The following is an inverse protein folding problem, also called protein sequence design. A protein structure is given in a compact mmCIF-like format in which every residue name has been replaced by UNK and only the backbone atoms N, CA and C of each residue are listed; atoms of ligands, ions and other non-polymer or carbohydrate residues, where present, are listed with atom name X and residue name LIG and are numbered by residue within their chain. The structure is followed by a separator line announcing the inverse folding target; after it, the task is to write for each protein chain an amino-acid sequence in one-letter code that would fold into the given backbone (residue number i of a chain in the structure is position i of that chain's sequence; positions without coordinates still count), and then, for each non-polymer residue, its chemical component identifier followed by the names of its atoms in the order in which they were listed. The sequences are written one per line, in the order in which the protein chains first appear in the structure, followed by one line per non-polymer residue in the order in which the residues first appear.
data_IF_419147104776
#
_entry.id   IF_419147104776
#
_cell.length_a   1.000
_cell.length_b   1.000
_cell.length_c   1.000
_cell.angle_alpha   90.00
_cell.angle_beta   90.00
_cell.angle_gamma   90.00
#
_symmetry.space_group_name_H-M   'P 1'
#
loop_
_entity.id
_entity.type
_entity.pdbx_description
1 polymer ?
#
# COMPACT_ATOMS: atom_id res chain seq x y z
N UNK A 1 -4.13 40.64 21.01
CA UNK A 1 -5.50 40.91 20.22
C UNK A 1 -4.22 40.88 19.13
N UNK A 2 -4.76 39.45 18.07
CA UNK A 2 -4.21 39.42 16.27
C UNK A 2 -5.46 39.84 15.84
N UNK A 3 -5.76 40.54 14.15
CA UNK A 3 -6.69 40.21 13.93
C UNK A 3 -6.35 39.36 12.85
N UNK A 4 -7.59 39.37 12.42
CA UNK A 4 -8.47 38.33 11.88
C UNK A 4 -7.91 38.31 10.25
N UNK A 5 -8.24 37.25 9.62
CA UNK A 5 -7.60 37.63 8.03
C UNK A 5 -8.95 38.04 7.64
N UNK A 6 -9.46 38.24 6.06
CA UNK A 6 -10.74 38.64 5.28
C UNK A 6 -11.06 37.50 5.28
N UNK A 7 -12.75 37.38 4.98
CA UNK A 7 -13.05 36.31 4.37
C UNK A 7 -13.66 36.68 3.06
N UNK A 8 -13.05 35.79 2.16
CA UNK A 8 -13.06 36.29 0.50
C UNK A 8 -15.19 35.52 0.73
N UNK A 9 -15.99 36.62 -0.61
CA UNK A 9 -17.24 36.08 -1.05
C UNK A 9 -17.22 34.81 -0.74
N UNK A 10 -18.36 34.05 -1.33
CA UNK A 10 -18.28 32.70 -2.17
C UNK A 10 -18.72 33.04 -3.61
N UNK A 11 -18.14 32.08 -3.85
CA UNK A 11 -18.48 31.64 -5.30
C UNK A 11 -18.78 29.96 -5.64
N UNK A 12 -19.96 30.43 -5.97
CA UNK A 12 -21.20 29.43 -6.19
C UNK A 12 -20.66 28.62 -7.75
N UNK A 13 -20.21 27.58 -7.62
CA UNK A 13 -19.53 26.91 -8.60
C UNK A 13 -20.53 26.24 -9.29
N UNK A 14 -21.57 26.72 -10.48
CA UNK A 14 -22.12 25.94 -11.16
C UNK A 14 -21.78 24.73 -11.09
N UNK A 15 -22.84 23.61 -11.35
CA UNK A 15 -22.20 22.29 -11.65
C UNK A 15 -22.50 22.14 -13.27
N UNK A 16 -22.05 22.83 -14.35
CA UNK A 16 -22.90 22.66 -15.70
C UNK A 16 -21.51 22.03 -16.42
N UNK A 17 -20.23 22.13 -16.03
CA UNK A 17 -18.71 22.13 -16.57
C UNK A 17 -18.06 20.90 -16.33
N UNK A 18 -18.67 19.58 -16.37
CA UNK A 18 -18.25 18.02 -16.30
C UNK A 18 -17.56 17.85 -17.98
N UNK A 19 -16.09 17.58 -17.71
CA UNK A 19 -15.04 17.40 -19.33
C UNK A 19 -15.64 15.85 -19.37
N UNK A 20 -16.33 15.34 -20.66
CA UNK A 20 -16.62 14.48 -21.01
C UNK A 20 -15.11 13.82 -22.10
N UNK A 21 -15.10 12.95 -22.03
CA UNK A 21 -14.40 12.48 -23.17
C UNK A 21 -14.40 12.50 -24.53
N UNK A 22 -13.49 12.93 -24.77
CA UNK A 22 -14.21 13.20 -26.93
C UNK A 22 -14.65 12.30 -27.53
N UNK A 23 -13.77 10.88 -27.31
CA UNK A 23 -14.01 9.59 -27.80
C UNK A 23 -15.05 8.63 -27.24
N UNK A 24 -15.47 8.69 -26.04
CA UNK A 24 -16.61 7.85 -25.91
C UNK A 24 -17.74 8.76 -25.47
N UNK A 25 -17.62 9.96 -25.31
CA UNK A 25 -19.01 10.74 -24.28
C UNK A 25 -19.42 10.40 -23.05
N UNK A 26 -18.20 9.62 -22.29
CA UNK A 26 -18.53 9.18 -21.18
C UNK A 26 -18.25 10.41 -19.98
N UNK A 27 -18.39 10.47 -18.93
CA UNK A 27 -18.06 11.40 -18.23
C UNK A 27 -16.89 10.92 -17.48
N UNK A 28 -15.59 11.39 -17.61
CA UNK A 28 -14.00 11.29 -16.88
C UNK A 28 -14.52 11.41 -15.51
N UNK A 29 -14.14 9.73 -14.69
CA UNK A 29 -14.26 10.20 -13.17
C UNK A 29 -12.91 10.61 -12.47
N UNK A 30 -12.98 12.09 -13.33
CA UNK A 30 -11.71 12.91 -12.76
C UNK A 30 -11.55 13.13 -11.34
N UNK A 31 -12.24 12.94 -10.63
CA UNK A 31 -12.73 13.29 -9.13
C UNK A 31 -12.01 12.08 -8.39
N UNK A 32 -11.14 11.14 -9.25
CA UNK A 32 -10.45 10.18 -8.20
C UNK A 32 -8.75 10.42 -8.53
N UNK A 33 -8.19 11.36 -9.33
CA UNK A 33 -7.07 11.49 -9.04
C UNK A 33 -6.84 12.98 -8.17
N UNK A 34 -6.13 12.49 -7.17
CA UNK A 34 -5.53 13.52 -6.47
C UNK A 34 -4.53 14.64 -7.47
N UNK A 35 -3.89 15.86 -7.35
CA UNK A 35 -3.51 16.67 -8.31
C UNK A 35 -2.34 16.20 -8.27
N UNK A 36 -1.94 15.24 -7.94
CA UNK A 36 -0.20 14.73 -8.46
C UNK A 36 -0.45 13.52 -9.14
N UNK A 37 -1.12 12.99 -9.95
CA UNK A 37 -1.20 12.25 -10.86
C UNK A 37 -1.92 10.57 -10.43
N UNK A 38 -1.43 10.46 -9.11
CA UNK A 38 -2.19 9.57 -8.70
C UNK A 38 -3.40 9.20 -7.69
N UNK A 39 -3.94 7.58 -8.55
CA UNK A 39 -5.46 7.32 -8.14
C UNK A 39 -4.94 6.83 -6.60
N UNK A 40 -6.01 6.84 -5.69
CA UNK A 40 -6.10 5.90 -4.72
C UNK A 40 -7.11 5.21 -4.96
N UNK A 41 -6.71 3.97 -3.75
CA UNK A 41 -7.21 2.40 -4.54
C UNK A 41 -7.96 2.25 -3.13
N UNK A 42 -9.10 1.88 -3.61
CA UNK A 42 -10.18 1.33 -2.15
C UNK A 42 -9.58 0.28 -1.73
N UNK A 43 -9.81 -0.45 -0.28
CA UNK A 43 -9.41 -1.42 0.87
C UNK A 43 -9.49 -2.44 -0.30
N UNK A 44 -10.35 -3.18 -0.78
CA UNK A 44 -10.42 -4.05 -1.39
C UNK A 44 -9.55 -4.27 -2.82
N UNK A 45 -9.34 -3.41 -3.43
CA UNK A 45 -8.47 -3.21 -4.44
C UNK A 45 -6.80 -3.47 -3.83
N UNK A 46 -6.52 -2.71 -2.80
CA UNK A 46 -5.43 -2.85 -2.14
C UNK A 46 -4.81 -4.17 -1.77
N UNK A 47 -6.03 -4.77 -1.26
CA UNK A 47 -5.81 -6.40 -0.62
C UNK A 47 -5.49 -7.09 -2.12
N UNK A 48 -6.52 -7.21 -3.30
CA UNK A 48 -6.58 -7.91 -4.00
C UNK A 48 -4.79 -7.57 -5.08
N UNK A 49 -4.34 -6.21 -4.82
CA UNK A 49 -2.67 -5.85 -5.59
C UNK A 49 -1.79 -6.76 -4.52
N UNK A 50 -1.95 -6.81 -3.05
CA UNK A 50 -1.30 -7.30 -2.09
C UNK A 50 -1.14 -8.91 -2.42
N UNK A 51 -1.99 -9.64 -2.47
CA UNK A 51 -2.14 -10.83 -2.74
C UNK A 51 -1.40 -11.59 -3.50
N UNK A 52 -1.20 -11.02 -4.95
CA UNK A 52 -0.20 -11.03 -6.24
C UNK A 52 1.28 -10.48 -6.13
N UNK A 53 1.62 -10.04 -4.91
CA UNK A 53 2.92 -9.55 -4.71
C UNK A 53 3.67 -10.59 -3.99
N UNK A 54 4.91 -10.98 -4.27
CA UNK A 54 5.64 -11.70 -3.86
C UNK A 54 6.66 -11.67 -2.35
N UNK A 55 6.54 -10.44 -2.62
CA UNK A 55 7.87 -9.64 -1.55
C UNK A 55 7.13 -8.39 -1.33
N UNK A 56 7.28 -8.04 0.52
CA UNK A 56 6.76 -6.84 0.14
C UNK A 56 8.03 -6.09 1.32
N UNK A 57 7.68 -5.17 2.08
CA UNK A 57 8.76 -4.57 3.26
C UNK A 57 7.94 -4.34 4.59
N UNK A 58 8.34 -5.02 5.16
CA UNK A 58 7.99 -4.66 6.88
C UNK A 58 8.84 -3.56 7.43
N UNK A 59 8.19 -2.13 8.02
CA UNK A 59 8.75 -1.20 8.57
C UNK A 59 8.89 -1.25 9.51
N UNK A 60 9.35 -0.51 10.85
CA UNK A 60 9.40 -1.00 12.40
C UNK A 60 10.14 0.11 13.07
N UNK A 61 9.70 0.20 14.06
CA UNK A 61 11.04 0.91 14.98
C UNK A 61 12.04 -0.28 15.47
N UNK A 62 13.40 0.35 15.25
CA UNK A 62 14.29 -0.49 15.82
C UNK A 62 15.56 0.79 16.38
N UNK A 63 15.54 0.28 18.08
CA UNK A 63 16.50 1.62 18.84
C UNK A 63 16.04 3.09 18.93
N UNK A 64 14.50 3.35 18.31
CA UNK A 64 14.01 4.35 18.06
C UNK A 64 14.51 4.59 16.51
N UNK A 65 14.83 4.39 15.78
CA UNK A 65 15.20 4.50 14.36
C UNK A 65 14.53 3.42 13.02
N UNK A 66 14.03 4.70 12.92
CA UNK A 66 12.95 3.08 11.24
C UNK A 66 14.08 1.94 10.34
N UNK A 67 13.56 1.09 10.91
CA UNK A 67 14.14 0.17 10.05
C UNK A 67 12.88 -0.75 9.03
N UNK A 68 13.73 -0.74 7.56
CA UNK A 68 13.32 -1.77 6.65
C UNK A 68 13.81 -3.11 6.40
N UNK A 69 12.76 -4.24 6.16
CA UNK A 69 13.55 -5.39 5.76
C UNK A 69 12.32 -5.45 4.54
N UNK A 70 13.16 -6.54 3.60
CA UNK A 70 12.31 -7.19 2.06
C UNK A 70 11.96 -8.51 2.63
N UNK A 71 10.70 -8.85 3.01
CA UNK A 71 10.10 -10.43 3.59
C UNK A 71 8.76 -10.83 2.34
N UNK A 72 9.36 -12.21 2.32
CA UNK A 72 7.90 -12.93 1.36
C UNK A 72 6.97 -13.19 2.90
N UNK A 73 5.42 -13.32 1.84
CA UNK A 73 4.50 -13.07 2.86
C UNK A 73 3.21 -13.56 1.93
N UNK A 74 2.12 -13.97 2.42
CA UNK A 74 1.13 -13.75 2.17
C UNK A 74 0.05 -12.82 2.74
N UNK A 75 -1.76 -13.07 2.64
CA UNK A 75 -2.76 -12.35 2.98
C UNK A 75 -3.37 -13.66 3.54
N UNK A 76 -3.87 -13.65 4.77
CA UNK A 76 -5.13 -14.26 5.17
C UNK A 76 -6.35 -14.46 4.74
N UNK A 77 -7.55 -15.28 4.95
CA UNK A 77 -8.86 -14.77 4.35
C UNK A 77 -9.38 -13.43 5.13
N UNK A 78 -8.91 -12.62 6.22
CA UNK A 78 -9.50 -11.49 6.42
C UNK A 78 -8.78 -10.42 6.25
N UNK A 79 -7.97 -10.61 5.28
CA UNK A 79 -6.70 -9.58 4.71
C UNK A 79 -5.32 -9.42 5.76
N UNK A 80 -5.09 -9.78 6.76
CA UNK A 80 -3.95 -9.87 7.65
C UNK A 80 -2.89 -10.48 6.74
N UNK A 81 -1.83 -9.76 6.90
CA UNK A 81 -0.34 -9.76 6.23
C UNK A 81 0.35 -11.21 7.25
N UNK A 82 0.32 -12.08 6.44
CA UNK A 82 1.39 -13.39 7.39
C UNK A 82 3.01 -13.16 7.32
N UNK A 83 3.28 -12.80 7.88
CA UNK A 83 4.92 -13.54 7.62
C UNK A 83 5.33 -15.06 8.31
N UNK A 84 6.51 -15.65 7.71
CA UNK A 84 6.98 -16.90 8.20
C UNK A 84 8.62 -16.86 8.36
N UNK A 85 9.01 -16.88 10.06
CA UNK A 85 10.42 -16.25 9.89
C UNK A 85 10.92 -17.22 11.31
N UNK A 86 12.26 -16.82 11.92
CA UNK A 86 12.93 -17.56 13.14
C UNK A 86 12.51 -16.85 14.10
N UNK A 87 12.03 -17.65 15.32
CA UNK A 87 11.64 -16.89 16.26
C UNK A 87 13.10 -15.99 17.27
N UNK A 88 14.15 -16.36 16.83
CA UNK A 88 15.16 -16.14 17.63
C UNK A 88 15.80 -15.02 16.63
N UNK A 89 14.67 -14.57 15.52
CA UNK A 89 15.08 -13.14 14.54
C UNK A 89 14.96 -11.79 15.21
N UNK A 90 15.88 -11.19 15.02
CA UNK A 90 15.78 -9.75 15.30
C UNK A 90 14.35 -9.11 15.31
N UNK A 91 13.89 -9.21 13.93
CA UNK A 91 12.97 -8.63 13.54
C UNK A 91 11.64 -9.14 14.61
N UNK A 92 11.73 -10.66 15.03
CA UNK A 92 10.26 -10.99 16.12
C UNK A 92 10.15 -10.29 17.34
N UNK A 93 11.80 -9.90 17.92
CA UNK A 93 11.93 -9.19 19.13
C UNK A 93 11.26 -7.90 18.94
N UNK A 94 11.66 -7.50 17.75
CA UNK A 94 11.42 -5.72 17.42
C UNK A 94 9.76 -5.13 17.17
N UNK A 95 9.00 -6.30 16.47
CA UNK A 95 7.96 -6.46 15.95
C UNK A 95 6.37 -6.69 16.68
N UNK A 96 7.33 -7.92 17.47
CA UNK A 96 5.96 -8.77 18.61
C UNK A 96 5.33 -7.61 19.56
N UNK A 97 4.11 -7.59 19.58
CA UNK A 97 3.42 -6.65 20.13
C UNK A 97 3.26 -5.09 20.15
N UNK A 98 3.75 -4.59 18.69
CA UNK A 98 4.18 -3.08 18.28
C UNK A 98 3.50 -3.15 17.30
N UNK A 99 3.14 -1.94 16.78
CA UNK A 99 2.32 -1.12 15.78
C UNK A 99 3.99 -0.95 14.56
N UNK A 100 3.81 -1.78 13.39
CA UNK A 100 4.16 -1.18 11.95
C UNK A 100 3.31 -1.04 10.92
N UNK A 101 4.41 -1.11 10.07
CA UNK A 101 3.55 -1.02 8.14
C UNK A 101 4.63 -1.92 7.69
N UNK A 102 3.69 -2.31 6.97
CA UNK A 102 3.89 -3.54 5.61
C UNK A 102 3.50 -3.04 4.53
N UNK A 103 4.14 -2.91 3.15
CA UNK A 103 4.40 -2.01 2.35
C UNK A 103 4.68 -3.09 0.96
N UNK A 104 3.74 -3.00 0.22
CA UNK A 104 4.60 -4.16 -1.15
C UNK A 104 4.06 -2.70 -2.65
N UNK A 105 4.99 -2.85 -3.54
CA UNK A 105 4.65 -2.49 -4.93
C UNK A 105 4.87 -3.18 -6.19
N UNK A 106 4.48 -2.26 -7.04
CA UNK A 106 4.58 -2.65 -8.31
C UNK A 106 5.22 -1.67 -9.19
N UNK A 107 6.17 -1.31 -10.01
CA UNK A 107 6.53 -0.39 -10.69
C UNK A 107 6.73 -0.60 -12.38
N UNK A 108 6.34 -0.19 -13.34
CA UNK A 108 6.78 -0.23 -14.69
C UNK A 108 7.78 1.30 -15.10
N UNK A 109 8.84 1.26 -14.93
CA UNK A 109 9.78 2.12 -14.91
C UNK A 109 10.01 2.68 -16.61
N UNK A 110 9.14 1.60 -17.59
CA UNK A 110 9.23 2.26 -19.01
C UNK A 110 7.81 2.72 -19.02
N UNK A 111 6.59 2.08 -18.89
CA UNK A 111 5.10 2.97 -18.94
C UNK A 111 5.36 4.07 -18.09
N UNK A 112 6.03 3.99 -17.05
CA UNK A 112 5.24 5.16 -16.19
C UNK A 112 4.12 5.00 -14.94
N UNK A 113 4.00 3.78 -15.47
CA UNK A 113 2.76 3.25 -13.87
C UNK A 113 3.05 2.19 -13.00
N UNK A 114 2.23 1.95 -11.90
CA UNK A 114 2.18 1.03 -10.84
C UNK A 114 1.81 1.65 -9.84
N UNK A 115 1.67 0.65 -8.56
CA UNK A 115 0.64 0.91 -7.72
C UNK A 115 2.00 0.46 -6.60
N UNK A 116 1.38 1.06 -5.23
CA UNK A 116 1.91 0.81 -4.07
C UNK A 116 0.73 0.70 -2.90
N UNK A 117 0.77 -0.36 -2.15
CA UNK A 117 0.03 -0.52 -0.77
C UNK A 117 0.66 -0.51 0.35
N UNK A 118 0.27 0.14 1.26
CA UNK A 118 0.49 -0.03 2.48
C UNK A 118 -0.19 -0.59 3.84
N UNK A 119 0.11 -1.35 4.89
CA UNK A 119 -0.75 -2.00 5.73
C UNK A 119 -0.46 -1.41 6.93
N UNK A 120 -0.99 -1.10 7.59
CA UNK A 120 -0.47 -0.43 9.10
C UNK A 120 -1.29 -0.86 10.10
N UNK A 121 -0.78 -1.52 11.07
CA UNK A 121 -1.60 -1.91 12.11
C UNK A 121 -0.79 -2.89 13.00
N UNK A 122 -1.36 -3.74 14.10
CA UNK A 122 -0.46 -4.44 15.37
C UNK A 122 0.01 -5.94 14.67
N UNK A 123 1.43 -5.92 15.17
CA UNK A 123 2.29 -7.29 14.72
C UNK A 123 2.16 -8.20 15.94
N UNK A 124 1.78 -9.24 15.55
CA UNK A 124 2.02 -10.30 17.13
C UNK A 124 2.17 -11.57 16.31
N UNK A 125 2.92 -12.17 17.32
CA UNK A 125 3.43 -13.79 16.70
C UNK A 125 2.25 -14.80 17.55
N UNK A 126 1.88 -15.41 16.09
CA UNK A 126 1.34 -16.56 16.22
C UNK A 126 1.27 -17.65 17.60
N UNK A 127 0.79 -17.95 18.54
CA UNK A 127 0.85 -18.60 19.80
C UNK A 127 -0.11 -19.06 19.72
N UNK A 128 -1.11 -19.69 19.57
CA UNK A 128 -2.58 -20.48 19.41
C UNK A 128 -2.19 -21.77 18.28
N UNK A 129 -2.10 -22.49 19.35
CA UNK A 129 -1.47 -24.14 18.53
C UNK A 129 -2.28 -24.54 16.95
N UNK A 130 -3.57 -23.93 17.30
CA UNK A 130 -4.68 -24.31 16.58
C UNK A 130 -4.77 -23.37 15.23
N UNK A 131 -4.17 -22.29 15.23
CA UNK A 131 -3.91 -21.35 14.21
C UNK A 131 -2.48 -21.39 13.30
N UNK A 132 -1.75 -21.98 14.43
CA UNK A 132 0.10 -22.35 14.06
C UNK A 132 -0.38 -23.54 12.86
N UNK A 133 -1.03 -24.49 13.83
CA UNK A 133 -0.78 -25.64 12.50
C UNK A 133 -1.94 -25.42 11.21
N UNK A 134 -2.77 -24.82 11.27
CA UNK A 134 -3.46 -23.98 9.97
C UNK A 134 -3.14 -23.25 9.04
N UNK A 135 -2.15 -22.22 9.90
CA UNK A 135 -0.38 -21.22 9.01
C UNK A 135 0.46 -22.42 8.56
N UNK A 136 0.96 -23.59 9.56
CA UNK A 136 2.05 -24.57 8.76
C UNK A 136 1.21 -25.28 7.39
N UNK A 137 -0.07 -25.17 6.70
CA UNK A 137 -0.62 -25.87 5.50
C UNK A 137 -0.95 -24.59 4.70
N UNK A 138 -1.60 -23.55 5.38
CA UNK A 138 -2.17 -22.36 4.40
C UNK A 138 -0.85 -21.23 4.65
N UNK A 139 0.18 -21.12 4.88
CA UNK A 139 0.47 -19.80 5.10
C UNK A 139 1.69 -19.82 4.33
N UNK A 140 2.49 -18.84 4.49
CA UNK A 140 3.78 -18.44 3.63
C UNK A 140 4.69 -19.86 3.38
N UNK A 141 5.64 -20.08 3.07
CA UNK A 141 6.80 -20.55 3.19
C UNK A 141 8.08 -19.70 3.56
N UNK A 142 8.63 -20.39 4.50
CA UNK A 142 10.12 -19.60 4.78
C UNK A 142 11.16 -20.01 3.09
N UNK A 143 10.90 -18.68 3.29
CA UNK A 143 12.52 -18.57 1.54
C UNK A 143 13.86 -19.27 2.46
N UNK A 144 14.09 -18.99 3.83
CA UNK A 144 15.10 -19.19 4.52
C UNK A 144 14.59 -19.71 5.95
N UNK A 145 15.27 -20.99 5.88
CA UNK A 145 14.78 -22.28 6.40
C UNK A 145 14.99 -22.29 7.78
N UNK A 146 14.54 -22.42 9.11
CA UNK A 146 14.72 -22.07 10.65
C UNK A 146 14.36 -23.42 10.98
N UNK A 147 15.41 -23.89 12.38
CA UNK A 147 14.54 -25.30 12.86
C UNK A 147 13.63 -24.22 13.92
N UNK A 148 13.08 -23.53 14.23
CA UNK A 148 12.44 -22.62 15.18
C UNK A 148 11.94 -21.77 14.20
N UNK A 149 10.92 -21.94 13.39
CA UNK A 149 9.79 -20.81 12.90
C UNK A 149 8.87 -20.23 13.45
N UNK A 150 8.56 -19.45 13.14
CA UNK A 150 7.09 -18.96 13.81
C UNK A 150 6.32 -18.34 13.13
N UNK A 151 5.04 -17.82 13.17
CA UNK A 151 4.34 -16.95 12.47
C UNK A 151 3.98 -15.55 12.95
N UNK A 152 4.24 -14.53 12.23
CA UNK A 152 4.06 -13.31 12.57
C UNK A 152 2.22 -12.83 11.42
N UNK A 153 1.57 -12.42 12.32
CA UNK A 153 0.16 -11.79 12.00
C UNK A 153 0.35 -10.21 11.99
N UNK A 154 -0.07 -9.52 10.84
CA UNK A 154 0.24 -8.02 10.62
C UNK A 154 -1.29 -8.39 10.48
N UNK A 155 -2.33 -7.49 11.32
CA UNK A 155 -3.26 -6.66 11.65
C UNK A 155 -3.46 -5.41 10.60
N UNK A 156 -4.75 -5.35 9.64
CA UNK A 156 -5.13 -4.88 8.21
C UNK A 156 -5.84 -3.34 9.18
N UNK A 157 -5.44 -2.83 9.76
CA UNK A 157 -5.96 -1.97 10.96
C UNK A 157 -6.47 -0.27 10.08
N UNK A 158 -4.96 0.22 9.42
CA UNK A 158 -5.41 0.90 8.08
C UNK A 158 -4.76 0.55 6.73
N UNK A 159 -5.47 0.31 6.05
CA UNK A 159 -4.67 -0.23 4.81
C UNK A 159 -5.39 0.78 3.56
N UNK A 160 -3.75 1.76 2.69
CA UNK A 160 -4.06 2.86 2.35
C UNK A 160 -2.96 2.38 0.94
N UNK A 161 -3.86 3.07 -0.70
CA UNK A 161 -2.61 1.97 -1.75
C UNK A 161 -3.04 3.71 -2.87
N UNK A 162 -1.99 3.67 -3.72
CA UNK A 162 -2.25 4.35 -4.89
C UNK A 162 -1.82 3.48 -5.80
N UNK A 163 -2.74 4.19 -6.93
CA UNK A 163 -2.31 3.70 -8.38
C UNK A 163 -1.95 4.86 -9.03
N UNK A 164 -0.43 4.81 -10.16
CA UNK A 164 -0.06 5.61 -11.11
C UNK A 164 -0.26 5.01 -12.57
N UNK A 165 -1.33 5.29 -12.61
CA UNK A 165 -2.04 4.89 -14.45
C UNK A 165 -1.07 5.46 -15.28
N UNK A 166 0.05 4.84 -15.93
CA UNK A 166 1.01 5.21 -16.73
C UNK A 166 0.58 5.95 -18.45
N UNK A 167 1.49 6.76 -19.10
CA UNK A 167 0.88 7.55 -20.07
C UNK A 167 0.04 8.51 -20.22
N UNK A 168 1.11 9.83 -20.54
CA UNK A 168 0.41 10.77 -21.24
C UNK A 168 1.29 12.32 -20.04
N UNK A 169 1.92 12.69 -19.61
CA UNK A 169 1.87 14.30 -19.19
C UNK A 169 1.09 15.04 -19.47
N UNK A 170 -0.03 15.10 -18.99
CA UNK A 170 -1.11 16.80 -18.82
C UNK A 170 -0.73 17.59 -19.01
N UNK A 171 0.58 17.66 -19.35
CA UNK A 171 1.33 18.55 -20.33
C UNK A 171 1.76 18.43 -21.90
N UNK A 172 0.50 18.22 -22.66
CA UNK A 172 1.34 18.34 -23.77
C UNK A 172 2.09 19.01 -24.40
N UNK A 173 3.18 19.20 -24.17
CA UNK A 173 4.25 19.51 -24.96
C UNK A 173 4.74 18.70 -26.08
N UNK A 174 4.33 18.49 -27.24
CA UNK A 174 4.79 17.60 -28.45
C UNK A 174 6.26 18.81 -28.48
N UNK A 175 7.47 18.19 -28.38
CA UNK A 175 8.82 17.82 -28.80
C UNK A 175 8.22 17.71 -30.08
N UNK A 176 7.30 18.49 -31.51
CA UNK A 176 7.74 18.33 -32.78
C UNK A 176 9.33 18.68 -32.99
N UNK A 177 10.59 17.87 -32.89
CA UNK A 177 11.65 18.09 -33.83
C UNK A 177 11.20 18.47 -35.03
N UNK A 178 11.92 19.55 -35.25
CA UNK A 178 12.23 20.43 -36.50
C UNK A 178 13.76 19.41 -36.93
N UNK A 179 13.60 18.65 -38.26
CA UNK A 179 14.60 18.96 -39.00
C UNK A 179 15.67 19.59 -39.22
#
# INVERSE_FOLDING_TARGET
MAPHPPTLPGETWSDTHRPTDPRTGRETDWLMYSNDGFRELERHECLRRLGQAPVGRIVHTRQALPAVLPVNFSLDYDGAVLLRTSAASELVRAIDGSVVAFEADEVDAVAHSGWSVVVTGSATVVTDPAEHERLVRTGPSSWVPSPQEVFVRVEPELVTGRELVGGRSMYGVGLTGAT
#
